data_IF_224625687779
#
_entry.id   IF_224625687779
#
_cell.length_a   1.000
_cell.length_b   1.000
_cell.length_c   1.000
_cell.angle_alpha   90.00
_cell.angle_beta   90.00
_cell.angle_gamma   90.00
#
_symmetry.space_group_name_H-M   'P 1'
#
loop_
_entity.id
_entity.type
_entity.pdbx_description
1 polymer ?
#
# COMPACT_ATOMS: atom_id res chain seq x y z
N UNK A 1 -17.24 39.94 -69.27
CA UNK A 1 -15.52 39.96 -69.79
C UNK A 1 -15.68 38.21 -68.55
N UNK A 2 -16.22 36.84 -68.67
CA UNK A 2 -15.77 36.09 -69.46
C UNK A 2 -14.80 35.43 -68.47
N UNK A 3 -14.64 33.95 -68.32
CA UNK A 3 -15.38 32.86 -68.99
C UNK A 3 -14.95 31.72 -67.73
N UNK A 4 -15.98 31.14 -66.97
CA UNK A 4 -16.60 29.51 -67.73
C UNK A 4 -15.97 28.73 -67.21
N UNK A 5 -15.62 27.61 -66.17
CA UNK A 5 -16.40 26.38 -66.90
C UNK A 5 -14.58 25.31 -66.84
N UNK A 6 -14.81 24.24 -66.24
CA UNK A 6 -14.97 22.94 -66.19
C UNK A 6 -14.88 22.14 -64.88
N UNK A 7 -16.18 21.61 -64.41
CA UNK A 7 -16.52 19.90 -63.92
C UNK A 7 -15.73 18.83 -64.38
N UNK A 8 -15.70 17.91 -63.49
CA UNK A 8 -16.42 16.43 -64.02
C UNK A 8 -16.36 15.82 -62.39
N UNK A 9 -17.35 15.58 -61.86
CA UNK A 9 -18.47 14.32 -61.25
C UNK A 9 -17.54 13.36 -60.85
N UNK A 10 -17.97 12.78 -59.46
CA UNK A 10 -19.31 12.45 -59.10
C UNK A 10 -19.40 12.29 -57.77
N UNK A 11 -20.73 12.58 -57.14
CA UNK A 11 -21.30 12.04 -56.45
C UNK A 11 -20.97 11.28 -55.02
N UNK A 12 -21.77 11.25 -53.33
CA UNK A 12 -23.06 11.45 -53.64
C UNK A 12 -23.07 11.97 -52.51
N UNK A 13 -24.24 13.35 -51.56
CA UNK A 13 -25.52 13.17 -50.39
C UNK A 13 -25.69 14.21 -50.77
N UNK A 14 -27.18 14.48 -51.01
CA UNK A 14 -28.26 15.50 -50.49
C UNK A 14 -29.09 15.46 -49.64
N UNK A 15 -28.86 16.77 -48.69
CA UNK A 15 -29.77 16.63 -47.81
C UNK A 15 -31.17 16.73 -48.24
N UNK A 16 -31.96 16.22 -47.51
CA UNK A 16 -33.40 16.97 -46.87
C UNK A 16 -33.66 16.86 -45.78
N UNK A 17 -34.34 18.20 -44.83
CA UNK A 17 -34.97 17.62 -43.94
C UNK A 17 -36.77 17.55 -44.29
N UNK A 18 -37.52 17.17 -43.25
CA UNK A 18 -38.40 17.75 -42.29
C UNK A 18 -39.30 16.73 -41.81
N UNK A 19 -39.52 16.90 -40.13
CA UNK A 19 -40.60 16.67 -39.30
C UNK A 19 -41.48 15.64 -39.61
N UNK A 20 -41.70 14.74 -38.26
CA UNK A 20 -42.31 14.44 -37.75
C UNK A 20 -42.47 13.30 -36.06
N UNK A 21 -42.79 13.70 -35.00
CA UNK A 21 -43.46 13.39 -34.07
C UNK A 21 -43.76 12.39 -33.59
N UNK A 22 -43.50 12.03 -31.96
CA UNK A 22 -44.30 11.65 -31.03
C UNK A 22 -43.25 10.41 -30.34
N UNK A 23 -42.72 10.34 -29.43
CA UNK A 23 -42.96 10.00 -28.11
C UNK A 23 -41.96 9.87 -26.68
N UNK A 24 -42.52 10.51 -25.84
CA UNK A 24 -41.76 10.69 -24.37
C UNK A 24 -40.77 9.23 -23.97
N UNK A 25 -39.48 9.81 -23.27
CA UNK A 25 -39.30 9.30 -22.21
C UNK A 25 -37.99 10.27 -21.71
N UNK A 26 -38.30 10.61 -20.21
CA UNK A 26 -37.18 11.69 -19.71
C UNK A 26 -35.99 10.87 -19.44
N UNK A 27 -35.09 11.73 -19.03
CA UNK A 27 -33.69 11.49 -19.04
C UNK A 27 -33.71 10.72 -17.56
N UNK A 28 -32.96 9.36 -17.54
CA UNK A 28 -32.10 9.01 -16.44
C UNK A 28 -32.01 7.71 -16.44
N UNK A 29 -30.70 7.83 -17.27
CA UNK A 29 -29.43 6.64 -16.57
C UNK A 29 -28.44 7.02 -15.51
N UNK A 30 -29.20 7.35 -14.27
CA UNK A 30 -28.64 7.15 -12.90
C UNK A 30 -27.43 6.25 -13.45
N UNK A 31 -26.23 6.66 -12.44
CA UNK A 31 -24.79 6.32 -12.53
C UNK A 31 -25.62 5.41 -11.19
N UNK A 32 -25.82 4.24 -11.24
CA UNK A 32 -25.78 3.65 -9.84
C UNK A 32 -24.09 3.55 -9.51
N UNK A 33 -23.42 4.30 -8.92
CA UNK A 33 -22.86 4.24 -7.45
C UNK A 33 -23.31 2.80 -7.03
N UNK A 34 -22.14 1.57 -7.31
CA UNK A 34 -21.85 0.44 -6.89
C UNK A 34 -22.33 0.49 -5.09
N UNK A 35 -22.36 0.81 -4.24
CA UNK A 35 -22.46 1.12 -2.98
C UNK A 35 -21.57 -0.09 -2.11
N UNK A 36 -20.73 0.01 -1.55
CA UNK A 36 -19.21 -0.85 -0.91
C UNK A 36 -20.51 -1.80 -0.62
N UNK A 37 -20.07 -2.91 -0.07
CA UNK A 37 -20.99 -4.20 0.40
C UNK A 37 -20.64 -4.22 1.95
N UNK A 38 -19.96 -3.30 2.43
CA UNK A 38 -20.13 -2.71 3.87
C UNK A 38 -21.26 -1.69 4.43
N UNK A 39 -20.92 -0.94 3.23
CA UNK A 39 -21.84 0.29 3.07
C UNK A 39 -23.40 -0.12 2.94
N UNK A 40 -23.60 -0.50 2.61
CA UNK A 40 -25.23 -0.92 2.25
C UNK A 40 -25.20 -2.19 3.17
N UNK A 41 -24.38 -3.00 4.27
CA UNK A 41 -24.46 -3.49 5.39
C UNK A 41 -24.80 -2.46 6.71
N UNK A 42 -24.38 -1.39 6.31
CA UNK A 42 -24.66 -0.52 7.96
C UNK A 42 -25.78 0.64 7.33
N UNK A 43 -26.21 0.62 6.44
CA UNK A 43 -27.30 1.09 5.51
C UNK A 43 -28.94 0.35 5.86
N UNK A 44 -28.54 -0.88 6.07
CA UNK A 44 -29.61 -2.10 6.25
C UNK A 44 -29.45 -2.05 8.12
N UNK A 45 -28.29 -1.91 8.69
CA UNK A 45 -28.13 -2.02 10.02
C UNK A 45 -29.01 -0.71 10.43
N UNK A 46 -29.05 0.46 9.94
CA UNK A 46 -29.46 1.79 10.32
C UNK A 46 -31.14 1.75 10.17
N UNK A 47 -31.35 0.48 9.10
CA UNK A 47 -33.05 0.47 8.63
C UNK A 47 -33.49 -0.28 10.10
N UNK A 48 -32.90 -1.44 10.34
CA UNK A 48 -33.01 -2.08 10.94
C UNK A 48 -33.69 -1.54 12.53
N UNK A 49 -32.32 -0.76 13.06
CA UNK A 49 -32.26 0.50 14.45
C UNK A 49 -33.57 1.12 14.49
N UNK A 50 -34.27 1.31 13.29
CA UNK A 50 -35.69 2.65 13.57
C UNK A 50 -36.56 1.42 13.79
N UNK A 51 -36.81 0.25 13.87
CA UNK A 51 -38.01 -0.83 14.69
C UNK A 51 -37.76 -1.67 15.71
N UNK A 52 -38.21 -1.10 17.07
CA UNK A 52 -37.87 -1.74 18.10
C UNK A 52 -37.79 -2.76 18.49
N UNK A 53 -38.48 -3.66 17.61
CA UNK A 53 -38.65 -5.18 17.57
C UNK A 53 -37.56 -5.71 17.00
N UNK A 54 -36.69 -5.08 16.10
CA UNK A 54 -35.45 -5.30 15.68
C UNK A 54 -34.23 -5.03 16.08
N UNK A 55 -34.25 -4.79 17.09
CA UNK A 55 -33.07 -4.23 18.02
C UNK A 55 -32.06 -4.65 17.91
N UNK A 56 -31.92 -6.08 17.69
CA UNK A 56 -31.01 -7.28 18.41
C UNK A 56 -30.30 -7.74 16.74
N UNK A 57 -31.17 -7.96 15.67
CA UNK A 57 -30.89 -7.78 14.46
C UNK A 57 -29.99 -6.21 13.67
N UNK A 58 -30.46 -5.48 14.52
CA UNK A 58 -29.74 -4.09 13.82
C UNK A 58 -28.51 -4.22 14.57
N UNK A 59 -28.31 -4.83 15.77
CA UNK A 59 -27.00 -5.07 17.03
C UNK A 59 -26.16 -5.70 16.13
N UNK A 60 -26.22 -6.66 15.46
CA UNK A 60 -25.68 -8.00 14.76
C UNK A 60 -25.00 -7.57 13.74
N UNK A 61 -26.34 -6.89 12.47
CA UNK A 61 -25.59 -6.26 11.72
C UNK A 61 -24.76 -5.21 11.98
N UNK A 62 -24.81 -4.37 12.89
CA UNK A 62 -23.33 -3.03 13.26
C UNK A 62 -22.46 -3.61 13.60
N UNK A 63 -22.86 -4.92 14.34
CA UNK A 63 -21.42 -5.83 15.17
C UNK A 63 -20.64 -6.24 13.92
N UNK A 64 -21.53 -6.58 12.51
CA UNK A 64 -20.89 -7.23 11.64
C UNK A 64 -19.72 -6.26 10.43
N UNK A 65 -20.71 -5.31 10.85
CA UNK A 65 -19.45 -3.73 9.88
C UNK A 65 -18.64 -3.60 10.75
N UNK A 66 -18.73 -3.47 12.41
CA UNK A 66 -17.70 -3.33 12.86
C UNK A 66 -16.50 -4.27 13.03
N UNK A 67 -16.71 -5.82 12.93
CA UNK A 67 -15.96 -6.34 12.91
C UNK A 67 -15.36 -6.99 11.35
N UNK A 68 -16.15 -6.39 10.51
CA UNK A 68 -15.10 -6.91 9.06
C UNK A 68 -14.43 -5.60 8.61
N UNK A 69 -14.01 -4.60 8.84
CA UNK A 69 -13.57 -3.31 8.22
C UNK A 69 -12.47 -2.75 9.37
N UNK A 70 -11.03 -2.50 8.58
CA UNK A 70 -10.15 -1.99 9.36
C UNK A 70 -9.48 -0.74 8.03
N UNK A 71 -10.18 -0.75 7.40
CA UNK A 71 -10.26 -0.18 5.54
C UNK A 71 -11.02 1.21 5.52
N UNK A 72 -11.84 1.21 6.41
CA UNK A 72 -12.61 2.65 5.99
C UNK A 72 -12.77 2.90 7.71
N UNK A 73 -12.32 4.24 8.34
CA UNK A 73 -12.41 4.71 9.44
C UNK A 73 -13.43 5.44 9.44
N UNK A 74 -14.07 6.47 8.57
CA UNK A 74 -15.32 7.07 8.66
C UNK A 74 -16.38 5.48 9.11
N UNK A 75 -16.57 4.77 8.60
CA UNK A 75 -17.89 3.63 8.61
C UNK A 75 -18.00 3.25 9.91
N UNK A 76 -16.49 3.01 10.21
CA UNK A 76 -16.22 2.56 11.46
C UNK A 76 -17.08 3.43 12.66
N UNK A 77 -16.37 4.74 12.93
CA UNK A 77 -16.48 5.53 13.46
C UNK A 77 -18.13 5.63 13.88
N UNK A 78 -18.83 5.34 12.81
CA UNK A 78 -20.62 5.51 13.13
C UNK A 78 -20.66 4.43 12.91
N UNK A 79 -20.56 3.50 12.86
CA UNK A 79 -21.22 1.99 13.33
C UNK A 79 -20.59 1.38 15.30
N UNK A 80 -19.48 2.06 15.71
CA UNK A 80 -19.45 2.14 17.10
C UNK A 80 -19.96 2.72 17.64
N UNK A 81 -20.92 3.95 17.23
CA UNK A 81 -22.01 5.10 18.09
C UNK A 81 -22.72 4.47 17.69
N UNK A 82 -23.95 4.03 16.79
CA UNK A 82 -24.88 3.68 16.54
C UNK A 82 -25.15 2.23 17.18
N UNK A 83 -24.33 1.32 16.82
CA UNK A 83 -24.01 -0.03 17.97
C UNK A 83 -24.65 0.40 19.62
N UNK A 84 -24.11 0.72 19.74
CA UNK A 84 -23.84 1.64 21.70
C UNK A 84 -25.59 1.80 21.90
N UNK A 85 -25.81 3.00 21.24
CA UNK A 85 -27.06 3.75 21.24
C UNK A 85 -28.48 2.52 20.62
N UNK A 86 -28.26 1.13 20.00
CA UNK A 86 -29.05 0.65 19.93
C UNK A 86 -29.14 -0.70 20.76
N UNK A 87 -27.72 -0.64 21.44
CA UNK A 87 -27.42 -1.96 22.74
C UNK A 87 -28.74 -0.75 24.13
N UNK A 88 -28.05 0.60 24.56
CA UNK A 88 -28.89 1.50 25.25
C UNK A 88 -30.58 1.27 24.81
N UNK A 89 -31.14 1.48 23.46
CA UNK A 89 -32.29 1.69 23.10
C UNK A 89 -33.10 0.34 23.26
N UNK A 90 -32.08 -1.15 23.72
CA UNK A 90 -32.85 -2.15 23.60
C UNK A 90 -32.61 -2.74 25.07
N UNK A 91 -31.93 -1.53 25.72
CA UNK A 91 -32.57 -2.16 27.72
C UNK A 91 -31.25 -2.36 28.01
N UNK A 92 -29.98 -2.84 27.29
CA UNK A 92 -28.85 -4.06 26.85
C UNK A 92 -27.35 -2.79 27.37
N UNK A 93 -27.58 -2.46 28.10
CA UNK A 93 -26.26 -1.26 28.32
C UNK A 93 -25.19 -2.48 28.71
N UNK A 94 -24.40 -3.36 29.78
CA UNK A 94 -23.91 -4.38 30.24
C UNK A 94 -22.99 -4.84 28.82
N UNK A 95 -24.30 -4.71 27.81
CA UNK A 95 -23.58 -5.88 26.70
C UNK A 95 -23.19 -4.95 25.24
N UNK A 96 -23.26 -3.69 25.71
CA UNK A 96 -22.41 -2.24 25.07
C UNK A 96 -21.46 -2.57 25.75
N UNK A 97 -21.40 -2.46 26.50
CA UNK A 97 -20.28 -1.91 27.75
C UNK A 97 -18.91 -2.92 27.19
N UNK A 98 -19.55 -4.53 27.30
CA UNK A 98 -18.18 -5.81 27.20
C UNK A 98 -18.33 -5.58 25.49
N UNK A 99 -18.87 -5.22 24.91
CA UNK A 99 -18.83 -5.14 23.27
C UNK A 99 -17.19 -4.12 23.41
N UNK A 100 -17.95 -2.93 23.93
CA UNK A 100 -16.57 -1.96 23.96
C UNK A 100 -15.22 -2.09 24.34
N UNK A 101 -15.33 -2.73 25.33
CA UNK A 101 -14.08 -3.34 26.42
C UNK A 101 -13.16 -4.49 25.29
N UNK A 102 -14.17 -5.52 24.67
CA UNK A 102 -13.58 -6.19 23.45
C UNK A 102 -13.03 -5.83 22.23
N UNK A 103 -13.70 -4.66 21.94
CA UNK A 103 -13.41 -3.78 20.38
C UNK A 103 -11.75 -3.33 20.74
N UNK A 104 -11.92 -2.24 22.31
CA UNK A 104 -10.60 -2.05 22.55
C UNK A 104 -9.26 -2.42 22.82
N UNK A 105 -9.72 -4.19 23.24
CA UNK A 105 -8.93 -4.74 23.49
C UNK A 105 -7.82 -5.51 22.14
N UNK A 106 -9.00 -5.38 21.53
CA UNK A 106 -8.72 -6.25 19.67
C UNK A 106 -8.02 -5.13 19.36
N UNK A 107 -8.53 -4.40 19.45
CA UNK A 107 -7.30 -2.73 18.78
C UNK A 107 -6.55 -2.54 19.00
N UNK A 108 -5.21 -2.72 18.37
CA UNK A 108 -3.67 -2.28 18.78
C UNK A 108 -3.29 -0.92 19.06
N UNK A 109 -4.68 -0.34 18.31
CA UNK A 109 -4.61 1.47 18.09
C UNK A 109 -5.59 1.76 19.37
N UNK A 110 -6.67 0.99 19.79
CA UNK A 110 -7.64 1.39 20.36
C UNK A 110 -7.99 2.92 21.28
N UNK A 111 -6.65 3.02 22.18
CA UNK A 111 -6.35 4.37 22.74
C UNK A 111 -6.00 5.17 21.57
N UNK A 112 -5.75 5.37 20.73
CA UNK A 112 -5.77 6.67 19.36
C UNK A 112 -7.04 6.82 18.66
N UNK A 113 -7.80 6.00 18.79
CA UNK A 113 -9.24 5.79 18.18
C UNK A 113 -10.20 7.36 18.71
N UNK A 114 -10.77 8.05 17.93
CA UNK A 114 -11.71 9.18 18.76
C UNK A 114 -12.87 8.63 19.08
N UNK A 115 -13.80 8.41 18.51
CA UNK A 115 -14.99 7.79 18.04
C UNK A 115 -15.30 6.35 19.54
N UNK A 116 -14.08 5.66 19.72
CA UNK A 116 -13.92 5.11 20.29
C UNK A 116 -14.22 5.45 22.39
N UNK A 117 -13.23 6.52 21.85
CA UNK A 117 -12.79 7.15 23.49
C UNK A 117 -14.10 7.72 23.81
N UNK A 118 -14.42 8.78 22.68
CA UNK A 118 -15.81 9.59 23.32
C UNK A 118 -16.68 8.17 23.75
N UNK A 119 -17.10 7.60 22.80
CA UNK A 119 -18.27 6.82 23.15
C UNK A 119 -18.24 5.79 24.55
N UNK A 120 -17.32 5.27 24.87
CA UNK A 120 -16.55 4.81 26.38
C UNK A 120 -16.52 5.67 27.37
N UNK A 121 -16.18 6.99 26.77
CA UNK A 121 -16.31 8.00 27.97
C UNK A 121 -17.95 8.26 28.42
N UNK A 122 -18.62 8.62 27.56
CA UNK A 122 -20.17 8.64 27.65
C UNK A 122 -21.00 7.69 28.13
N UNK A 123 -20.13 6.63 28.10
CA UNK A 123 -21.10 5.13 28.93
C UNK A 123 -20.19 4.96 30.33
N UNK A 124 -19.08 5.28 30.68
CA UNK A 124 -18.44 4.92 31.56
C UNK A 124 -19.13 6.67 32.66
N UNK A 125 -19.36 7.63 32.50
CA UNK A 125 -20.46 8.42 32.85
C UNK A 125 -21.56 7.90 32.58
N UNK A 126 -21.94 7.39 32.45
CA UNK A 126 -23.62 7.17 32.36
C UNK A 126 -23.89 5.58 32.71
N UNK A 127 -23.21 4.64 32.98
CA UNK A 127 -22.98 3.51 33.59
C UNK A 127 -21.55 2.96 34.62
N UNK A 128 -21.30 4.03 35.27
CA UNK A 128 -20.26 3.89 35.95
C UNK A 128 -20.49 3.08 36.95
N UNK A 129 -21.61 2.84 37.48
CA UNK A 129 -21.46 1.51 38.71
C UNK A 129 -21.07 0.02 37.67
N UNK A 130 -21.88 -0.32 36.36
CA UNK A 130 -22.19 -1.20 35.71
C UNK A 130 -20.29 -1.54 34.87
N UNK A 131 -20.01 -0.30 34.58
CA UNK A 131 -18.36 -0.39 33.98
C UNK A 131 -17.84 -0.70 35.37
N UNK A 132 -17.76 -0.59 36.19
CA UNK A 132 -16.78 -1.22 37.37
C UNK A 132 -17.03 -1.76 37.69
N UNK A 133 -17.98 -2.97 37.63
CA UNK A 133 -18.57 -4.19 37.61
C UNK A 133 -18.04 -5.07 36.25
N UNK A 134 -18.26 -4.84 35.40
CA UNK A 134 -17.26 -5.45 33.61
C UNK A 134 -16.26 -5.75 33.85
N UNK A 135 -15.22 -4.43 33.84
CA UNK A 135 -13.88 -4.29 34.12
C UNK A 135 -13.50 -4.94 35.37
N UNK A 136 -14.40 -5.06 36.51
CA UNK A 136 -13.90 -5.87 37.47
C UNK A 136 -13.86 -7.59 37.37
N UNK A 137 -15.13 -8.01 36.68
CA UNK A 137 -15.23 -9.33 36.33
C UNK A 137 -14.25 -9.64 35.14
N UNK A 138 -13.88 -9.19 34.31
CA UNK A 138 -12.99 -9.27 33.19
C UNK A 138 -11.17 -9.20 33.44
N UNK A 139 -11.09 -8.76 34.79
CA UNK A 139 -9.99 -9.05 35.69
C UNK A 139 -10.37 -9.74 36.38
N UNK A 140 -11.02 -10.58 37.32
CA UNK A 140 -11.51 -11.59 37.93
C UNK A 140 -11.07 -12.83 37.79
N UNK A 141 -11.76 -13.02 36.32
CA UNK A 141 -11.50 -14.41 35.89
C UNK A 141 -10.46 -14.96 35.46
N UNK A 142 -9.32 -14.55 36.39
CA UNK A 142 -7.98 -15.04 36.00
C UNK A 142 -7.21 -15.75 37.20
N UNK A 143 -8.09 -16.49 37.94
CA UNK A 143 -7.59 -16.94 39.00
C UNK A 143 -8.42 -19.09 39.17
N UNK A 144 -7.14 -19.85 38.59
CA UNK A 144 -7.73 -20.83 38.72
C UNK A 144 -9.02 -21.53 38.23
N UNK A 145 -8.65 -21.98 36.92
CA UNK A 145 -9.22 -23.45 36.54
C UNK A 145 -8.18 -23.59 35.00
N UNK A 146 -7.97 -24.58 34.90
CA UNK A 146 -7.10 -25.36 34.18
C UNK A 146 -6.70 -24.62 33.07
N UNK A 147 -5.74 -24.51 32.69
CA UNK A 147 -5.65 -23.78 31.02
C UNK A 147 -6.29 -24.51 30.22
N UNK A 148 -7.16 -23.84 29.12
CA UNK A 148 -7.28 -24.04 28.09
C UNK A 148 -7.59 -22.64 27.80
N UNK A 149 -6.77 -22.21 26.75
CA UNK A 149 -6.65 -20.93 26.46
C UNK A 149 -7.57 -20.68 24.95
N UNK A 150 -8.19 -19.45 25.58
CA UNK A 150 -9.33 -18.83 24.70
C UNK A 150 -8.79 -17.61 23.74
N UNK A 151 -8.89 -17.75 22.57
CA UNK A 151 -8.88 -16.34 22.39
C UNK A 151 -7.44 -15.14 22.55
N UNK A 152 -6.51 -14.70 22.51
CA UNK A 152 -5.50 -15.34 21.35
C UNK A 152 -4.68 -16.10 21.45
N UNK A 153 -4.23 -17.03 21.30
CA UNK A 153 -2.91 -18.49 21.47
C UNK A 153 -2.09 -17.49 20.74
N UNK A 154 -2.04 -16.75 19.94
CA UNK A 154 -1.21 -16.13 19.07
C UNK A 154 -0.50 -14.98 19.60
N UNK A 155 -1.51 -14.07 19.97
CA UNK A 155 -1.05 -12.98 21.22
C UNK A 155 0.25 -13.32 22.30
N UNK A 156 -0.46 -14.25 23.27
CA UNK A 156 0.01 -15.13 24.62
C UNK A 156 2.04 -15.25 23.94
N UNK A 157 1.94 -16.37 22.59
CA UNK A 157 2.81 -17.38 22.11
C UNK A 157 3.40 -15.80 21.20
N UNK A 158 3.28 -14.82 20.68
CA UNK A 158 3.88 -13.92 19.73
C UNK A 158 4.92 -13.13 21.31
N UNK A 159 4.35 -13.06 22.61
CA UNK A 159 4.82 -12.29 23.42
C UNK A 159 5.39 -12.80 24.26
N UNK A 160 5.65 -14.32 24.47
CA UNK A 160 6.32 -15.86 25.07
C UNK A 160 7.82 -15.43 24.31
N UNK A 161 7.71 -15.23 22.74
CA UNK A 161 9.01 -15.48 21.80
C UNK A 161 9.24 -13.84 22.12
N UNK A 162 8.95 -12.82 21.79
CA UNK A 162 9.68 -11.44 21.85
C UNK A 162 9.73 -10.82 23.01
N UNK A 163 9.79 -11.34 24.21
CA UNK A 163 10.17 -10.95 25.81
C UNK A 163 11.75 -11.62 25.41
N UNK A 164 12.47 -10.79 26.75
CA UNK A 164 14.19 -10.39 26.58
C UNK A 164 14.47 -11.45 28.20
N UNK A 165 13.29 -11.77 28.72
CA UNK A 165 13.89 -11.90 30.25
C UNK A 165 14.02 -13.59 30.61
N UNK A 166 13.01 -14.73 29.66
CA UNK A 166 12.70 -15.81 30.28
C UNK A 166 13.39 -16.67 28.70
N UNK A 167 14.67 -17.19 28.81
CA UNK A 167 15.20 -18.09 27.44
C UNK A 167 14.21 -19.12 27.90
N UNK A 168 13.85 -19.44 28.33
CA UNK A 168 13.17 -20.85 28.67
C UNK A 168 12.00 -20.96 28.17
N UNK A 169 11.24 -20.13 28.09
CA UNK A 169 9.55 -19.88 28.25
C UNK A 169 9.59 -19.56 26.48
N UNK A 170 10.27 -18.95 26.00
CA UNK A 170 11.03 -18.44 24.58
C UNK A 170 10.89 -19.25 23.90
N UNK A 171 12.12 -20.27 24.22
CA UNK A 171 12.48 -21.72 23.73
C UNK A 171 11.57 -22.50 23.67
N UNK A 172 10.56 -22.43 24.72
CA UNK A 172 9.16 -23.40 24.88
C UNK A 172 8.10 -22.82 23.12
N UNK A 173 7.92 -21.84 23.68
CA UNK A 173 7.01 -21.06 22.96
C UNK A 173 7.44 -21.17 21.16
N UNK A 174 8.83 -20.74 21.06
CA UNK A 174 9.38 -21.42 19.83
C UNK A 174 9.03 -22.73 19.37
N UNK A 175 8.51 -23.81 19.91
CA UNK A 175 8.36 -25.43 20.16
C UNK A 175 7.07 -25.87 19.46
N UNK A 176 6.35 -24.88 20.72
CA UNK A 176 5.37 -24.64 20.25
C UNK A 176 4.72 -24.01 18.88
N UNK A 177 5.52 -22.78 18.71
CA UNK A 177 5.41 -22.72 17.55
C UNK A 177 5.28 -23.69 15.97
N UNK A 178 6.51 -24.28 16.26
CA UNK A 178 6.82 -25.62 15.32
C UNK A 178 5.71 -26.51 15.28
N UNK A 179 5.33 -27.24 16.44
CA UNK A 179 4.29 -27.84 16.61
C UNK A 179 3.08 -27.59 15.87
N UNK A 180 2.80 -26.16 15.51
CA UNK A 180 1.62 -25.83 15.42
C UNK A 180 1.74 -25.70 13.56
N UNK A 181 2.82 -25.86 13.11
CA UNK A 181 3.26 -25.69 11.68
C UNK A 181 3.50 -27.26 10.97
N UNK A 182 3.54 -28.27 12.22
CA UNK A 182 3.90 -29.29 11.65
C UNK A 182 2.65 -30.36 10.59
N UNK A 183 3.19 -31.15 9.92
CA UNK A 183 2.44 -31.32 9.06
C UNK A 183 1.61 -31.98 9.64
N UNK A 184 -0.03 -32.64 9.14
CA UNK A 184 -1.18 -33.18 10.39
C UNK A 184 -2.13 -31.81 11.17
N UNK A 185 -1.37 -31.01 11.08
CA UNK A 185 -2.36 -29.86 11.87
C UNK A 185 -3.66 -29.53 11.02
N UNK A 186 -4.61 -28.16 11.65
CA UNK A 186 -5.46 -27.76 11.26
C UNK A 186 -5.02 -26.58 10.76
N UNK A 187 -5.77 -25.96 9.78
CA UNK A 187 -5.19 -25.18 8.52
C UNK A 187 -5.76 -23.78 9.86
N UNK A 188 -6.87 -24.00 10.74
CA UNK A 188 -6.69 -22.83 11.98
C UNK A 188 -5.11 -22.74 12.48
N UNK A 189 -4.68 -23.96 12.75
CA UNK A 189 -3.19 -23.66 13.88
C UNK A 189 -2.60 -23.20 12.87
N UNK A 190 -2.48 -23.24 11.65
CA UNK A 190 -1.10 -22.97 10.67
C UNK A 190 -1.72 -21.71 10.63
N UNK A 191 -2.76 -21.13 10.27
CA UNK A 191 -2.87 -19.31 10.28
C UNK A 191 -2.63 -18.97 11.70
N UNK A 192 -2.48 -19.46 12.61
CA UNK A 192 -2.49 -18.87 14.12
C UNK A 192 -0.63 -18.96 13.95
N UNK A 193 -0.17 -19.85 13.94
CA UNK A 193 1.69 -20.14 13.61
C UNK A 193 1.65 -19.21 12.93
N UNK A 194 1.32 -18.78 11.41
CA UNK A 194 2.09 -17.85 10.50
C UNK A 194 1.66 -16.46 10.74
N UNK A 195 0.47 -16.02 11.56
CA UNK A 195 0.38 -14.94 12.22
C UNK A 195 1.50 -14.43 13.30
N UNK A 196 1.57 -15.67 14.71
CA UNK A 196 2.67 -15.59 15.54
C UNK A 196 4.03 -15.09 15.20
N UNK A 197 4.55 -16.04 13.78
CA UNK A 197 5.75 -16.09 13.31
C UNK A 197 6.22 -14.44 12.56
N UNK A 198 5.21 -13.82 11.88
CA UNK A 198 5.29 -12.96 11.40
C UNK A 198 5.11 -11.69 12.48
N UNK A 199 4.38 -12.13 13.71
CA UNK A 199 4.37 -10.86 14.38
C UNK A 199 5.60 -11.48 15.41
N UNK A 200 6.29 -12.34 15.53
CA UNK A 200 7.78 -12.71 16.28
C UNK A 200 8.98 -12.22 15.71
N UNK A 201 8.93 -11.71 13.97
CA UNK A 201 10.16 -11.46 13.49
C UNK A 201 11.03 -10.71 13.52
N UNK A 202 10.69 -9.68 14.53
CA UNK A 202 11.53 -8.96 15.15
C UNK A 202 12.79 -9.53 16.89
N UNK A 203 12.39 -10.82 17.02
CA UNK A 203 12.77 -11.48 17.68
C UNK A 203 14.17 -12.29 17.51
N UNK A 204 15.24 -12.66 17.80
CA UNK A 204 16.38 -13.18 17.73
C UNK A 204 15.90 -14.16 18.10
N UNK A 205 15.80 -15.67 17.20
CA UNK A 205 15.92 -16.71 17.10
C UNK A 205 16.32 -17.55 15.36
N UNK A 206 16.42 -19.05 15.46
CA UNK A 206 16.88 -19.70 14.01
C UNK A 206 15.40 -20.14 13.67
N UNK A 207 15.97 -19.29 12.10
CA UNK A 207 14.63 -19.03 11.29
C UNK A 207 15.32 -20.29 10.24
N UNK A 208 15.99 -21.50 10.31
CA UNK A 208 16.19 -22.23 9.64
C UNK A 208 14.80 -23.33 9.76
N UNK A 209 14.76 -24.21 10.62
CA UNK A 209 13.34 -25.00 11.28
C UNK A 209 12.37 -24.44 10.52
N UNK A 210 12.18 -22.90 11.29
CA UNK A 210 10.40 -22.60 10.74
C UNK A 210 10.68 -22.37 8.76
N UNK A 211 11.39 -21.78 8.08
CA UNK A 211 11.45 -22.25 6.47
C UNK A 211 10.92 -23.22 5.93
N UNK A 212 11.62 -24.67 6.67
CA UNK A 212 11.08 -25.91 6.41
C UNK A 212 9.86 -26.31 6.10
N UNK A 213 9.50 -25.54 7.42
CA UNK A 213 7.48 -25.71 7.83
C UNK A 213 7.13 -24.99 6.80
N UNK A 214 7.46 -23.71 6.39
CA UNK A 214 6.44 -23.04 5.75
C UNK A 214 6.49 -22.90 4.28
N UNK A 215 7.39 -23.65 3.71
CA UNK A 215 7.54 -23.55 2.49
C UNK A 215 6.69 -24.85 1.97
N UNK A 216 5.90 -25.77 2.21
CA UNK A 216 5.25 -26.86 2.04
C UNK A 216 3.85 -25.84 1.92
N UNK A 217 3.86 -25.31 2.69
CA UNK A 217 2.79 -24.36 3.27
C UNK A 217 2.00 -23.65 1.39
N UNK A 218 3.04 -23.15 1.04
CA UNK A 218 2.91 -22.19 -0.28
C UNK A 218 1.81 -23.09 -1.52
N UNK A 219 1.84 -24.30 -1.30
CA UNK A 219 0.61 -25.76 -1.98
C UNK A 219 -0.30 -25.71 -1.07
N UNK A 220 -0.78 -25.14 0.19
CA UNK A 220 -2.28 -25.12 1.02
C UNK A 220 -3.08 -25.24 0.02
N UNK A 221 -4.18 -25.74 -0.08
CA UNK A 221 -5.60 -25.59 -0.66
C UNK A 221 -6.61 -24.35 -0.28
N UNK A 222 -5.88 -23.63 1.08
CA UNK A 222 -6.38 -22.48 1.45
C UNK A 222 -5.49 -21.46 1.28
N UNK A 223 -5.79 -20.28 0.58
CA UNK A 223 -5.45 -19.60 0.23
C UNK A 223 -4.79 -18.09 1.19
N UNK A 224 -5.75 -18.47 2.21
CA UNK A 224 -5.02 -17.82 3.63
C UNK A 224 -3.48 -17.68 3.55
N UNK A 225 -3.26 -19.44 3.69
CA UNK A 225 -2.54 -19.84 4.47
C UNK A 225 -1.41 -19.73 3.70
N UNK A 226 -1.76 -19.97 2.20
CA UNK A 226 -0.71 -19.22 0.96
C UNK A 226 -0.08 -18.04 1.04
N UNK A 227 -1.27 -17.03 1.11
CA UNK A 227 -0.50 -15.90 1.11
C UNK A 227 0.07 -15.28 2.80
N UNK A 228 0.21 -15.78 3.71
CA UNK A 228 0.89 -16.07 4.90
C UNK A 228 2.11 -16.19 4.63
N UNK A 229 2.52 -17.75 4.16
CA UNK A 229 3.44 -18.56 3.78
C UNK A 229 4.38 -17.62 2.75
N UNK A 230 3.50 -16.89 2.33
CA UNK A 230 4.67 -15.99 1.14
C UNK A 230 4.99 -15.00 1.85
N UNK A 231 4.15 -14.38 2.63
CA UNK A 231 4.38 -12.94 3.64
C UNK A 231 5.84 -13.74 4.55
N UNK A 232 5.83 -14.66 4.88
CA UNK A 232 6.70 -15.07 6.42
C UNK A 232 8.37 -15.19 5.57
N UNK A 233 7.82 -15.88 4.60
CA UNK A 233 8.95 -16.77 3.53
C UNK A 233 10.62 -15.63 3.69
N UNK A 234 10.07 -14.76 3.41
CA UNK A 234 11.44 -13.55 3.29
C UNK A 234 11.98 -13.70 4.72
N UNK A 235 11.44 -13.26 5.84
CA UNK A 235 11.61 -13.18 7.02
C UNK A 235 12.15 -14.74 7.58
N UNK A 236 12.03 -16.01 7.07
CA UNK A 236 12.57 -16.89 7.35
C UNK A 236 14.33 -17.67 6.92
N UNK A 237 15.30 -16.96 6.96
CA UNK A 237 16.42 -16.77 5.84
C UNK A 237 16.17 -17.82 4.82
N UNK A 238 15.47 -16.92 4.10
CA UNK A 238 15.43 -17.80 2.60
C UNK A 238 16.46 -18.08 1.54
N UNK A 239 16.33 -18.36 0.81
CA UNK A 239 17.21 -18.90 0.50
C UNK A 239 17.20 -18.71 -1.55
N UNK A 240 18.19 -18.57 -2.31
CA UNK A 240 17.98 -18.17 -3.63
C UNK A 240 16.86 -19.62 -4.54
N UNK A 241 17.04 -20.85 -4.15
CA UNK A 241 16.05 -21.77 -4.77
C UNK A 241 14.36 -21.72 -4.28
N UNK A 242 14.22 -20.44 -3.37
CA UNK A 242 12.60 -20.66 -2.98
C UNK A 242 12.03 -19.56 -4.04
N UNK A 243 12.80 -18.99 -4.98
CA UNK A 243 12.14 -18.08 -6.48
C UNK A 243 11.57 -19.05 -6.84
N UNK A 244 12.33 -20.18 -7.34
CA UNK A 244 11.49 -21.39 -8.31
C UNK A 244 10.09 -21.94 -8.13
N UNK A 245 9.71 -21.57 -6.45
CA UNK A 245 8.73 -22.15 -6.12
C UNK A 245 7.72 -21.02 -5.78
N UNK A 246 8.14 -19.80 -5.67
CA UNK A 246 7.74 -18.39 -5.52
C UNK A 246 6.70 -18.24 -6.70
N UNK A 247 7.88 -17.77 -7.48
CA UNK A 247 7.86 -17.33 -8.42
C UNK A 247 6.00 -17.60 -9.75
N UNK A 248 5.51 -18.95 -9.30
CA UNK A 248 4.42 -19.38 -10.11
C UNK A 248 3.09 -19.20 -9.23
N UNK A 249 3.13 -18.82 -8.31
CA UNK A 249 2.44 -17.81 -7.41
C UNK A 249 1.89 -16.68 -7.44
N UNK A 250 2.66 -15.85 -8.84
CA UNK A 250 2.13 -14.77 -9.28
C UNK A 250 0.92 -15.08 -10.10
N UNK A 251 1.16 -16.26 -10.43
CA UNK A 251 -0.67 -16.98 -11.14
C UNK A 251 -1.53 -17.18 -10.29
N UNK A 252 -1.40 -17.23 -9.36
CA UNK A 252 -2.49 -17.54 -8.02
C UNK A 252 -3.76 -16.97 -8.55
N UNK A 253 -4.89 -17.95 -8.26
CA UNK A 253 -6.02 -18.12 -8.28
C UNK A 253 -6.64 -17.03 -7.45
N UNK A 254 -5.97 -16.90 -5.61
CA UNK A 254 -6.12 -15.75 -4.91
C UNK A 254 -5.32 -14.86 -5.24
N UNK A 255 -6.33 -13.61 -5.44
CA UNK A 255 -5.50 -12.15 -5.47
C UNK A 255 -4.52 -11.61 -3.89
N UNK A 256 -5.24 -12.70 -2.64
CA UNK A 256 -4.43 -11.82 -1.22
C UNK A 256 -3.19 -12.86 -1.44
N UNK A 257 -2.84 -14.38 -2.30
CA UNK A 257 -1.49 -14.63 -2.25
C UNK A 257 -0.71 -13.79 -3.52
N UNK A 258 -1.11 -13.67 -4.89
CA UNK A 258 -0.10 -12.90 -5.44
C UNK A 258 0.04 -11.76 -5.04
N UNK A 259 -0.65 -10.64 -4.27
CA UNK A 259 -0.46 -9.64 -3.31
C UNK A 259 1.12 -9.39 -2.60
N UNK A 260 1.07 -10.19 -2.20
CA UNK A 260 2.39 -10.91 -1.59
C UNK A 260 3.43 -10.98 -2.12
N UNK A 261 3.52 -11.47 -3.45
CA UNK A 261 4.19 -12.50 -3.96
C UNK A 261 5.68 -11.25 -5.11
N UNK A 262 4.75 -10.31 -5.03
CA UNK A 262 5.88 -9.59 -5.97
C UNK A 262 7.32 -8.69 -4.59
N UNK A 263 6.64 -8.58 -3.42
CA UNK A 263 7.17 -7.89 -2.09
C UNK A 263 8.16 -9.63 -1.67
N UNK A 264 7.97 -10.51 -1.96
CA UNK A 264 8.68 -11.80 -1.17
C UNK A 264 9.82 -12.14 -2.34
N UNK A 265 9.46 -12.31 -3.80
CA UNK A 265 10.33 -12.47 -5.07
C UNK A 265 11.54 -11.08 -4.94
N UNK A 266 11.38 -9.89 -4.31
CA UNK A 266 12.22 -8.77 -4.61
C UNK A 266 13.00 -8.79 -3.20
N UNK A 267 12.72 -8.87 -2.08
CA UNK A 267 13.19 -9.07 -0.93
C UNK A 267 14.54 -10.98 -1.11
N UNK A 268 13.61 -11.72 -1.72
CA UNK A 268 14.41 -12.76 -1.65
C UNK A 268 15.79 -12.82 -2.84
N UNK A 269 15.53 -12.25 -3.81
CA UNK A 269 15.74 -12.10 -5.35
C UNK A 269 17.25 -11.28 -5.01
N UNK A 270 16.92 -10.17 -4.62
CA UNK A 270 17.96 -9.11 -4.03
C UNK A 270 18.71 -8.42 -5.50
N UNK A 271 17.69 -8.61 -6.67
CA UNK A 271 18.12 -8.33 -7.78
C UNK A 271 19.01 -9.31 -8.62
N UNK A 272 18.85 -10.43 -7.96
CA UNK A 272 19.45 -11.21 -8.95
C UNK A 272 18.09 -12.33 -9.32
N UNK A 273 18.72 -13.38 -10.56
CA UNK A 273 17.68 -13.93 -10.78
C UNK A 273 16.48 -13.65 -12.04
N UNK A 274 17.31 -12.22 -12.64
CA UNK A 274 16.38 -11.92 -13.49
C UNK A 274 15.20 -12.39 -14.52
N UNK A 275 15.72 -13.49 -14.33
CA UNK A 275 15.18 -14.35 -15.96
C UNK A 275 14.28 -14.93 -15.23
N UNK A 276 13.71 -14.97 -13.89
CA UNK A 276 12.61 -16.09 -13.76
C UNK A 276 11.59 -14.94 -12.62
N UNK A 277 12.40 -13.72 -12.01
CA UNK A 277 11.71 -12.80 -11.25
C UNK A 277 11.00 -11.68 -12.37
N UNK A 278 11.16 -11.17 -12.72
CA UNK A 278 11.13 -9.97 -14.42
C UNK A 278 9.85 -10.85 -15.00
N UNK A 279 10.02 -12.07 -15.19
CA UNK A 279 8.79 -12.52 -15.72
C UNK A 279 7.51 -12.25 -14.64
N UNK A 280 7.71 -12.89 -13.72
CA UNK A 280 6.56 -13.30 -12.06
C UNK A 280 6.29 -11.78 -12.22
N UNK A 281 7.30 -10.57 -11.85
CA UNK A 281 6.99 -9.24 -11.32
C UNK A 281 5.81 -8.44 -12.79
N UNK A 282 6.24 -8.96 -13.91
CA UNK A 282 5.68 -8.12 -15.01
C UNK A 282 4.50 -8.69 -15.06
N UNK A 283 4.33 -9.75 -14.91
CA UNK A 283 2.82 -10.23 -14.32
C UNK A 283 1.83 -9.60 -13.42
N UNK A 284 2.39 -9.84 -12.46
CA UNK A 284 1.71 -8.79 -11.39
C UNK A 284 1.88 -7.25 -11.46
N UNK A 285 2.51 -6.64 -12.14
CA UNK A 285 2.59 -5.38 -12.73
C UNK A 285 1.13 -4.87 -13.43
N UNK A 286 0.50 -6.41 -14.53
CA UNK A 286 -0.41 -6.04 -15.28
C UNK A 286 -1.81 -6.79 -14.98
N UNK A 287 -1.99 -6.92 -13.47
CA UNK A 287 -2.70 -7.95 -13.02
C UNK A 287 -3.77 -6.73 -12.77
N UNK A 288 -5.33 -7.73 -13.07
CA UNK A 288 -6.31 -6.63 -12.89
C UNK A 288 -6.65 -5.95 -11.54
N UNK A 289 -6.60 -6.67 -10.47
CA UNK A 289 -6.36 -5.86 -8.42
C UNK A 289 -5.72 -5.04 -8.81
N UNK A 290 -5.36 -3.95 -8.98
CA UNK A 290 -4.76 -2.50 -8.41
C UNK A 290 -4.15 -2.90 -7.10
N UNK A 291 -4.45 -3.58 -6.41
CA UNK A 291 -3.68 -3.47 -4.61
C UNK A 291 -2.25 -4.88 -4.81
N UNK A 292 -2.73 -5.17 -6.11
CA UNK A 292 -1.75 -6.35 -6.23
C UNK A 292 -0.32 -5.61 -7.18
N UNK A 293 -1.23 -4.53 -8.09
CA UNK A 293 0.11 -3.78 -8.91
C UNK A 293 0.99 -2.45 -7.60
N UNK A 294 -0.08 -1.63 -6.88
CA UNK A 294 0.67 -1.29 -6.17
C UNK A 294 1.48 -1.90 -4.77
N UNK A 295 1.03 -2.91 -4.63
CA UNK A 295 2.33 -3.32 -3.60
C UNK A 295 3.09 -4.11 -4.22
N UNK A 296 2.79 -4.80 -5.48
CA UNK A 296 4.59 -4.76 -5.95
C UNK A 296 5.06 -3.86 -6.50
N UNK A 297 4.91 -2.47 -6.95
CA UNK A 297 5.68 -1.59 -7.16
C UNK A 297 6.49 -1.04 -6.06
N UNK A 298 5.42 -0.88 -4.74
CA UNK A 298 6.03 0.01 -3.57
C UNK A 298 7.32 -1.25 -3.24
N UNK A 299 7.90 -2.46 -3.42
CA UNK A 299 8.83 -3.29 -3.37
C UNK A 299 9.39 -3.21 -4.15
N UNK A 300 9.43 -2.71 -5.39
CA UNK A 300 10.75 -2.97 -6.42
C UNK A 300 11.80 -1.78 -5.96
N UNK A 301 12.08 -0.99 -5.37
CA UNK A 301 13.38 -0.05 -5.12
C UNK A 301 14.63 -0.46 -6.36
N UNK A 302 13.56 -0.11 -7.39
CA UNK A 302 14.90 -0.32 -8.56
C UNK A 302 15.85 -1.70 -8.65
N UNK A 303 15.88 -2.53 -7.86
CA UNK A 303 16.32 -3.71 -8.20
C UNK A 303 16.56 -4.24 -9.64
N UNK A 304 15.57 -4.75 -10.13
CA UNK A 304 15.35 -5.06 -11.76
C UNK A 304 15.28 -4.11 -12.57
N UNK A 305 15.48 -4.36 -13.24
CA UNK A 305 15.59 -3.61 -15.33
C UNK A 305 16.05 -4.45 -15.83
N UNK A 306 15.17 -4.25 -17.10
CA UNK A 306 15.45 -4.97 -18.69
C UNK A 306 14.92 -3.83 -19.55
N UNK A 307 14.86 -3.77 -20.58
CA UNK A 307 14.58 -3.14 -21.36
C UNK A 307 12.88 -2.70 -21.69
N UNK A 308 11.92 -4.09 -21.91
CA UNK A 308 10.44 -4.32 -21.62
C UNK A 308 10.10 -4.14 -19.99
N UNK A 309 10.38 -3.83 -19.56
CA UNK A 309 10.07 -4.26 -17.89
C UNK A 309 10.06 -2.72 -17.41
N UNK A 310 11.58 -1.86 -17.91
CA UNK A 310 11.42 -0.79 -17.41
C UNK A 310 10.29 -0.07 -18.56
N UNK A 311 9.89 -0.39 -19.51
CA UNK A 311 9.05 0.01 -20.89
C UNK A 311 7.80 -0.13 -19.93
N UNK A 312 7.37 -1.00 -19.29
CA UNK A 312 5.92 -1.09 -18.36
C UNK A 312 5.88 -0.05 -17.74
N UNK A 313 7.35 0.08 -16.39
CA UNK A 313 7.26 0.74 -15.45
C UNK A 313 7.06 2.20 -15.89
N UNK A 314 7.51 2.82 -17.05
CA UNK A 314 7.19 3.71 -17.64
C UNK A 314 6.00 3.85 -18.08
N UNK A 315 4.90 2.88 -18.69
CA UNK A 315 3.63 3.08 -18.96
C UNK A 315 2.92 3.14 -17.87
N UNK A 316 2.93 2.38 -16.50
CA UNK A 316 2.58 2.65 -15.17
C UNK A 316 3.13 3.90 -14.83
N UNK A 317 3.65 5.16 -15.18
CA UNK A 317 4.22 6.46 -14.72
C UNK A 317 3.55 7.07 -15.02
N UNK A 318 2.47 7.07 -16.12
CA UNK A 318 1.98 7.69 -16.63
C UNK A 318 0.07 7.15 -16.26
N UNK A 319 0.06 6.36 -15.60
CA UNK A 319 -1.30 6.02 -15.46
C UNK A 319 -1.22 6.74 -13.94
N UNK A 320 -2.63 7.76 -13.81
CA UNK A 320 -3.34 8.26 -12.38
C UNK A 320 -2.85 7.76 -11.48
N UNK A 321 -3.15 6.51 -11.22
CA UNK A 321 -3.15 5.45 -9.70
C UNK A 321 -1.84 5.17 -9.57
N UNK A 322 -1.28 4.63 -10.26
CA UNK A 322 0.28 4.17 -10.57
C UNK A 322 1.42 5.29 -10.22
N UNK A 323 1.51 6.70 -10.79
CA UNK A 323 1.83 7.37 -11.19
C UNK A 323 3.02 7.88 -10.14
N UNK A 324 3.05 8.27 -8.82
CA UNK A 324 3.78 8.64 -7.42
C UNK A 324 4.15 7.31 -7.22
N UNK A 325 3.55 6.04 -7.37
CA UNK A 325 4.27 5.14 -7.06
C UNK A 325 5.66 4.79 -7.64
N UNK A 326 5.15 4.51 -8.87
CA UNK A 326 6.23 4.21 -9.91
C UNK A 326 7.46 5.07 -10.11
N UNK A 327 7.21 6.81 -10.38
CA UNK A 327 8.18 7.48 -9.90
C UNK A 327 9.27 6.85 -9.17
N UNK A 328 8.48 7.08 -7.34
CA UNK A 328 9.32 6.69 -6.27
C UNK A 328 9.85 5.20 -6.31
N UNK A 329 9.05 4.12 -6.12
CA UNK A 329 9.78 2.80 -6.17
C UNK A 329 9.61 2.24 -7.06
N UNK A 330 10.09 2.76 -8.05
CA UNK A 330 10.70 2.55 -9.54
C UNK A 330 11.26 2.81 -10.21
N UNK A 331 11.26 3.63 -10.74
CA UNK A 331 11.92 4.76 -11.72
C UNK A 331 14.02 5.67 -11.01
N UNK A 332 12.95 6.34 -10.00
CA UNK A 332 14.18 6.72 -9.67
C UNK A 332 15.07 6.28 -8.61
N UNK A 333 14.86 5.21 -8.03
CA UNK A 333 15.52 4.30 -7.50
C UNK A 333 16.25 3.28 -8.00
N UNK A 334 16.18 3.26 -9.69
CA UNK A 334 16.91 2.51 -10.44
C UNK A 334 18.46 2.48 -10.18
N UNK A 335 19.17 1.76 -10.16
CA UNK A 335 20.77 1.56 -10.04
C UNK A 335 21.29 2.41 -11.26
N UNK A 336 20.84 1.91 -12.20
CA UNK A 336 21.42 2.16 -13.72
C UNK A 336 20.13 2.71 -14.46
N UNK A 337 20.00 3.90 -15.16
CA UNK A 337 18.96 4.66 -15.82
C UNK A 337 19.20 4.86 -16.92
N UNK A 338 18.51 4.02 -18.15
CA UNK A 338 18.52 4.12 -19.34
C UNK A 338 18.07 5.45 -19.87
N UNK A 339 18.29 5.90 -21.60
CA UNK A 339 17.86 7.13 -21.88
C UNK A 339 16.12 7.49 -21.64
N UNK A 340 15.29 5.75 -22.33
CA UNK A 340 13.61 6.34 -21.61
C UNK A 340 13.46 6.43 -20.38
N UNK A 341 14.12 5.93 -19.23
CA UNK A 341 13.84 6.04 -17.68
C UNK A 341 14.49 7.67 -17.41
N UNK A 342 15.41 8.25 -17.78
CA UNK A 342 15.78 9.45 -17.47
C UNK A 342 14.89 10.60 -18.42
N UNK A 343 14.97 10.16 -19.39
CA UNK A 343 13.65 11.56 -20.29
C UNK A 343 12.26 10.89 -19.70
N UNK A 344 11.81 10.08 -19.09
CA UNK A 344 9.99 9.91 -18.07
C UNK A 344 10.63 11.12 -16.66
N UNK A 345 11.61 10.70 -16.27
CA UNK A 345 12.33 10.84 -14.92
C UNK A 345 11.97 12.60 -14.76
N UNK A 346 13.01 12.99 -16.60
CA UNK A 346 13.12 14.24 -16.98
C UNK A 346 11.68 15.48 -17.07
N UNK A 347 10.98 14.59 -17.72
CA UNK A 347 9.56 15.09 -17.79
C UNK A 347 8.79 15.15 -16.71
N UNK A 348 8.76 15.06 -15.68
CA UNK A 348 8.67 14.39 -14.42
C UNK A 348 8.73 16.27 -13.63
N UNK A 349 9.90 16.63 -13.84
CA UNK A 349 10.88 17.95 -13.79
C UNK A 349 9.53 18.87 -13.50
N UNK A 350 9.14 18.99 -14.64
CA UNK A 350 8.39 20.40 -15.45
C UNK A 350 6.75 19.74 -14.51
N UNK A 351 6.52 18.66 -13.94
CA UNK A 351 5.04 18.93 -13.42
C UNK A 351 5.07 19.62 -12.04
N UNK A 352 3.73 20.45 -11.42
CA UNK A 352 3.70 21.07 -10.36
C UNK A 352 3.83 20.56 -9.05
N UNK A 353 3.71 19.12 -9.25
CA UNK A 353 3.87 18.50 -7.56
C UNK A 353 5.33 18.27 -7.30
N UNK A 354 5.59 19.10 -6.14
CA UNK A 354 6.65 18.99 -5.86
C UNK A 354 7.46 18.04 -5.27
N UNK A 355 6.63 16.99 -4.95
CA UNK A 355 6.83 15.65 -4.16
C UNK A 355 7.18 14.77 -5.11
N UNK A 356 6.70 14.74 -5.88
CA UNK A 356 6.86 13.69 -7.32
C UNK A 356 8.60 14.70 -8.29
N UNK A 357 8.25 15.55 -8.38
CA UNK A 357 9.62 15.97 -9.12
C UNK A 357 10.76 16.12 -7.87
N UNK A 358 10.38 16.08 -6.86
CA UNK A 358 11.79 16.32 -5.86
C UNK A 358 12.17 14.71 -5.83
N UNK A 359 11.38 13.98 -6.44
CA UNK A 359 12.21 12.34 -6.42
C UNK A 359 12.74 12.02 -7.63
N UNK A 360 11.58 12.92 -8.74
CA UNK A 360 12.93 12.46 -10.08
C UNK A 360 13.96 13.32 -10.05
N UNK A 361 13.78 14.52 -9.15
CA UNK A 361 15.23 14.98 -9.48
C UNK A 361 16.15 14.47 -8.31
N UNK A 362 15.70 13.61 -7.09
CA UNK A 362 16.53 13.29 -6.49
C UNK A 362 16.83 11.57 -7.70
N UNK A 363 16.21 11.23 -7.81
CA UNK A 363 16.25 9.86 -8.88
C UNK A 363 17.69 10.18 -9.93
N UNK A 364 17.32 11.52 -10.27
CA UNK A 364 18.41 11.63 -11.27
C UNK A 364 20.05 12.38 -10.50
N UNK A 365 20.40 11.93 -9.70
CA UNK A 365 21.82 12.33 -8.79
C UNK A 365 22.20 10.84 -8.56
N UNK A 366 21.91 10.05 -9.22
CA UNK A 366 22.66 8.82 -9.39
C UNK A 366 22.42 7.66 -10.81
N UNK A 367 22.97 6.87 -11.19
CA UNK A 367 22.82 5.93 -12.16
C UNK A 367 22.03 6.33 -13.78
N UNK A 368 22.13 7.79 -13.61
CA UNK A 368 22.62 8.35 -15.28
C UNK A 368 23.22 7.52 -15.55
N UNK A 369 23.57 7.16 -16.97
CA UNK A 369 23.96 6.31 -18.00
C UNK A 369 24.51 7.63 -19.11
N UNK A 370 26.26 7.15 -19.48
CA UNK A 370 26.63 8.66 -19.89
C UNK A 370 25.68 8.75 -21.36
N UNK A 371 25.31 8.05 -22.04
CA UNK A 371 24.51 8.17 -22.88
C UNK A 371 23.11 9.19 -22.59
N UNK A 372 23.00 8.99 -21.33
CA UNK A 372 21.62 10.29 -20.79
C UNK A 372 22.55 11.12 -20.63
N UNK A 373 23.36 11.31 -20.00
CA UNK A 373 23.79 12.48 -19.53
C UNK A 373 23.42 14.10 -20.30
N UNK A 374 23.53 14.03 -21.08
CA UNK A 374 23.40 15.60 -21.85
C UNK A 374 21.61 15.44 -22.02
N UNK A 375 20.85 14.44 -22.34
CA UNK A 375 19.43 14.73 -21.84
C UNK A 375 19.16 15.45 -20.24
N UNK A 376 19.94 14.64 -19.28
CA UNK A 376 19.31 15.15 -18.32
C UNK A 376 19.93 16.64 -18.21
N UNK A 377 21.19 16.79 -18.49
CA UNK A 377 22.01 18.59 -18.08
C UNK A 377 20.83 18.90 -18.55
N UNK A 378 20.49 18.83 -20.06
CA UNK A 378 19.35 19.95 -20.79
C UNK A 378 17.78 20.32 -19.61
N UNK A 379 17.32 18.96 -19.46
CA UNK A 379 16.00 19.35 -18.78
C UNK A 379 16.36 19.51 -17.42
N UNK A 380 17.20 19.37 -16.98
CA UNK A 380 17.77 20.05 -15.78
C UNK A 380 17.73 21.91 -16.28
N UNK A 381 18.29 21.95 -16.87
CA UNK A 381 19.10 23.61 -17.21
C UNK A 381 17.08 24.50 -17.95
N UNK A 382 16.41 23.52 -17.59
CA UNK A 382 15.09 24.07 -18.15
C UNK A 382 14.16 23.88 -17.16
N UNK A 383 14.39 22.87 -15.91
CA UNK A 383 13.44 22.91 -15.04
C UNK A 383 14.15 23.94 -13.66
N UNK A 384 15.11 23.77 -13.82
CA UNK A 384 15.73 24.72 -12.71
C UNK A 384 15.51 26.31 -12.86
N UNK A 385 15.54 27.03 -13.42
CA UNK A 385 15.05 28.63 -13.30
C UNK A 385 13.42 28.46 -13.24
N UNK A 386 12.72 27.35 -12.85
CA UNK A 386 11.15 27.35 -12.23
C UNK A 386 10.79 26.58 -11.51
N UNK A 387 11.77 25.84 -10.23
CA UNK A 387 11.67 25.65 -9.27
C UNK A 387 11.48 26.29 -7.84
N UNK A 388 10.69 26.60 -7.76
CA UNK A 388 10.86 27.48 -6.22
C UNK A 388 10.70 26.63 -4.59
N UNK A 389 10.37 25.61 -5.06
CA UNK A 389 10.58 24.62 -3.60
C UNK A 389 12.01 24.21 -3.44
N UNK A 390 12.27 24.83 -2.34
CA UNK A 390 13.58 24.75 -1.91
C UNK A 390 14.11 23.25 -1.96
N UNK A 391 13.35 22.32 -1.44
CA UNK A 391 13.92 20.67 -1.36
C UNK A 391 14.32 20.57 -3.08
N UNK A 392 13.41 20.77 -3.81
CA UNK A 392 13.47 20.27 -5.54
C UNK A 392 14.80 20.77 -5.79
N UNK A 393 14.87 21.41 -5.93
CA UNK A 393 15.92 23.03 -6.51
C UNK A 393 17.17 22.63 -5.76
N UNK A 394 17.30 21.96 -4.38
CA UNK A 394 18.43 21.38 -4.01
C UNK A 394 19.14 19.75 -4.93
N UNK A 395 17.86 18.95 -4.74
CA UNK A 395 18.17 17.51 -5.61
C UNK A 395 18.54 17.90 -7.23
N UNK A 396 17.65 18.76 -7.86
CA UNK A 396 18.17 19.76 -8.99
C UNK A 396 19.60 19.82 -9.41
N UNK A 397 20.07 20.89 -8.83
CA UNK A 397 21.28 21.38 -8.75
C UNK A 397 21.97 19.98 -8.00
N UNK A 398 21.95 19.02 -7.12
CA UNK A 398 22.63 17.83 -7.02
C UNK A 398 22.43 16.80 -8.18
N UNK A 399 22.03 16.97 -9.23
CA UNK A 399 21.57 16.07 -10.04
C UNK A 399 22.65 17.12 -11.33
N UNK A 400 22.25 17.76 -11.57
CA UNK A 400 22.99 18.84 -12.61
C UNK A 400 24.65 18.64 -12.34
N UNK A 401 25.37 18.86 -11.09
CA UNK A 401 26.61 18.30 -10.87
C UNK A 401 26.71 17.20 -11.11
N UNK A 402 26.51 15.93 -11.51
CA UNK A 402 26.64 14.58 -11.55
C UNK A 402 26.44 14.63 -13.57
N UNK A 403 26.00 15.68 -13.68
CA UNK A 403 25.82 15.87 -15.65
C UNK A 403 26.23 16.93 -16.30
N UNK A 404 26.90 18.20 -15.22
CA UNK A 404 27.13 19.41 -15.73
C UNK A 404 28.33 19.37 -17.04
N UNK A 405 28.50 19.70 -17.89
CA UNK A 405 29.16 20.56 -19.20
C UNK A 405 29.44 21.85 -19.04
N UNK A 406 30.41 22.61 -19.87
CA UNK A 406 30.04 23.94 -19.52
C UNK A 406 28.61 24.42 -20.46
N UNK A 407 28.19 23.53 -21.08
CA UNK A 407 26.78 23.88 -21.67
C UNK A 407 26.00 24.98 -20.13
N UNK A 408 26.12 24.21 -18.90
CA UNK A 408 25.45 24.48 -17.58
C UNK A 408 26.01 25.97 -17.22
N UNK A 409 27.12 25.96 -17.88
CA UNK A 409 28.25 27.47 -17.06
C UNK A 409 27.42 28.80 -16.45
N UNK A 410 26.93 29.10 -18.21
CA UNK A 410 25.69 30.45 -18.69
C UNK A 410 24.82 30.92 -17.36
N UNK A 411 23.89 29.61 -16.64
CA UNK A 411 22.84 29.52 -15.66
C UNK A 411 23.49 29.41 -14.82
N UNK A 412 24.66 28.81 -14.39
CA UNK A 412 25.26 28.67 -13.08
C UNK A 412 25.95 30.11 -12.43
N UNK A 413 26.39 30.84 -13.59
CA UNK A 413 26.91 32.25 -12.94
C UNK A 413 25.39 32.95 -13.24
N UNK A 414 24.61 32.96 -13.78
CA UNK A 414 23.01 34.04 -13.69
C UNK A 414 22.85 33.35 -12.08
N UNK A 415 22.39 32.23 -11.87
CA UNK A 415 22.50 31.97 -10.11
C UNK A 415 23.16 32.71 -9.14
N UNK A 416 24.92 32.80 -9.45
CA UNK A 416 25.86 33.68 -8.54
C UNK A 416 25.64 34.99 -8.99
N UNK A 417 25.06 35.85 -9.71
CA UNK A 417 24.62 37.18 -9.85
C UNK A 417 23.22 37.57 -9.28
N UNK A 418 22.36 36.60 -9.07
CA UNK A 418 21.28 36.57 -8.95
C UNK A 418 21.00 36.94 -7.43
N UNK A 419 20.91 39.00 -7.36
CA UNK A 419 20.18 39.22 -5.83
C UNK A 419 19.04 38.39 -5.46
N UNK A 420 18.03 37.90 -5.99
CA UNK A 420 17.02 36.97 -5.63
C UNK A 420 17.10 35.84 -5.27
N UNK A 421 18.31 34.93 -5.52
CA UNK A 421 19.02 33.76 -5.52
C UNK A 421 19.47 34.02 -3.81
N UNK A 422 19.13 32.04 -3.27
CA UNK A 422 19.69 31.90 -1.75
C UNK A 422 20.89 31.47 -1.75
N UNK A 423 21.51 31.92 -0.67
CA UNK A 423 23.00 31.70 -0.13
C UNK A 423 23.39 30.64 -0.96
N UNK A 424 22.42 29.28 -0.18
CA UNK A 424 22.74 27.75 -0.54
C UNK A 424 22.32 27.67 -2.08
N UNK A 425 21.52 28.19 -2.76
CA UNK A 425 21.76 27.86 -4.62
C UNK A 425 23.01 28.39 -4.91
N UNK A 426 23.65 29.89 -4.37
CA UNK A 426 24.82 30.52 -4.78
C UNK A 426 25.96 29.35 -4.44
N UNK A 427 26.06 28.83 -3.58
CA UNK A 427 27.22 27.85 -3.03
C UNK A 427 26.87 26.61 -4.13
N UNK A 428 25.72 26.28 -4.09
CA UNK A 428 25.93 24.86 -5.08
C UNK A 428 25.92 25.44 -6.39
N UNK A 429 25.72 26.64 -6.85
CA UNK A 429 26.42 26.42 -8.75
C UNK A 429 28.01 26.87 -8.74
N UNK A 430 28.76 27.49 -7.10
CA UNK A 430 30.04 27.65 -7.00
C UNK A 430 30.64 26.49 -6.84
N UNK A 431 30.10 25.39 -6.16
CA UNK A 431 30.81 24.22 -6.44
C UNK A 431 30.61 23.51 -7.44
N UNK A 432 29.16 23.22 -8.25
CA UNK A 432 29.66 23.23 -9.87
C UNK A 432 30.45 23.54 -10.82
N UNK A 433 30.49 25.27 -10.67
CA UNK A 433 31.80 25.57 -11.54
C UNK A 433 33.12 25.39 -11.16
N UNK A 434 33.32 25.29 -9.97
CA UNK A 434 34.96 25.05 -9.92
C UNK A 434 35.34 23.65 -10.41
N UNK A 435 33.96 22.66 -10.32
CA UNK A 435 34.50 21.01 -10.66
C UNK A 435 34.79 20.97 -12.32
N UNK A 436 33.84 22.15 -12.82
CA UNK A 436 34.13 22.23 -14.52
C UNK A 436 35.59 22.62 -14.73
N UNK A 437 36.20 24.12 -13.85
CA UNK A 437 37.10 24.33 -14.15
C UNK A 437 38.58 23.25 -13.74
N UNK A 438 37.68 22.65 -12.88
CA UNK A 438 39.20 21.58 -12.80
C UNK A 438 38.96 20.29 -13.54
N UNK A 439 38.18 20.11 -14.39
CA UNK A 439 38.41 18.93 -15.33
C UNK A 439 39.26 19.60 -16.85
#
# INVERSE_FOLDING_TARGET
MSDQWTKVDSARTVAFTFLLLLCFWPRTTVCQEREHPLQEALDEAKTLATTPDKLQEAVDAYRFVVETQLEGQELFETAIREIVECYEKAGKPEEAIRFLVDVAQRQEKAGKDKALRETFGKLRIKHRELMAKVLAEMQGNSGKTQRTPSAAPSKELSQAILQREDPELRGEALGRLRELLAEGTSDSEKRTALSTLRAAQSAKFDRGPFRVLVLPLLKSEDARIRSAAVRCLAGLSPRPEDISVLAPLADDSSTHVRRQVGGALIQIGEGKQGETVIPALTKLLKDSDSKVIVNTIRSMWGQYSSPAFDELLIELSNHPKYHGYTIYHGLSTMRRKSVPVCRRLVRELAEPDWNNSGRAAWGLTYGVTDSAKSLVEEGLLEALPEETNGYTRNQEFRALRQVATEKSRPYLVSVLESEAETDDAKERAREILRELDGK
#
